data_IF_398968857186
#
_entry.id   IF_398968857186
#
_cell.length_a   1.000
_cell.length_b   1.000
_cell.length_c   1.000
_cell.angle_alpha   90.00
_cell.angle_beta   90.00
_cell.angle_gamma   90.00
#
_symmetry.space_group_name_H-M   'P 1'
#
loop_
_entity.id
_entity.type
_entity.pdbx_description
1 polymer ?
#
# COMPACT_ATOMS: atom_id res chain seq x y z
N UNK A 1 -7.50 -8.07 0.86
CA UNK A 1 -5.99 -8.23 0.13
C UNK A 1 -4.98 -7.66 0.16
N UNK A 2 -4.11 -7.98 0.46
CA UNK A 2 -2.55 -8.02 0.39
C UNK A 2 -1.70 -8.19 -0.45
N UNK A 3 -0.05 -7.39 -0.28
CA UNK A 3 0.79 -8.11 -1.40
C UNK A 3 1.55 -9.22 -1.27
N UNK A 4 1.45 -10.16 -0.28
CA UNK A 4 1.56 -11.36 0.15
C UNK A 4 2.84 -10.94 0.79
N UNK A 5 3.63 -9.54 1.40
CA UNK A 5 4.66 -9.34 1.71
C UNK A 5 5.07 -10.56 2.85
N UNK A 6 5.77 -10.58 3.38
CA UNK A 6 7.08 -11.17 4.43
C UNK A 6 5.86 -10.47 5.71
N UNK A 7 5.69 -9.44 5.87
CA UNK A 7 5.52 -9.36 7.53
C UNK A 7 3.34 -9.77 7.14
N UNK A 8 3.24 -9.55 6.21
CA UNK A 8 1.66 -10.06 5.89
C UNK A 8 1.88 -11.00 6.18
N UNK A 9 2.57 -11.81 6.50
CA UNK A 9 2.25 -13.50 6.21
C UNK A 9 3.29 -13.99 7.65
N UNK A 10 3.82 -13.24 8.37
CA UNK A 10 3.78 -13.45 9.72
C UNK A 10 2.83 -13.99 10.68
N UNK A 11 3.32 -15.08 11.64
CA UNK A 11 1.90 -15.83 12.38
C UNK A 11 1.40 -14.94 13.48
N UNK A 12 1.67 -13.64 14.02
CA UNK A 12 1.35 -12.63 14.50
C UNK A 12 -0.09 -12.07 13.81
N UNK A 13 0.03 -11.59 12.51
CA UNK A 13 -1.03 -11.19 11.24
C UNK A 13 -2.07 -12.52 11.10
N UNK A 14 -1.66 -13.29 10.99
CA UNK A 14 -2.58 -14.28 10.83
C UNK A 14 -3.29 -14.81 11.80
N UNK A 15 -3.06 -14.72 13.31
CA UNK A 15 -3.51 -15.04 14.32
C UNK A 15 -4.72 -14.18 14.41
N UNK A 16 -4.38 -12.67 14.12
CA UNK A 16 -4.44 -11.78 14.01
C UNK A 16 -6.08 -11.80 13.48
N UNK A 17 -5.85 -11.80 12.41
CA UNK A 17 -6.79 -11.75 11.23
C UNK A 17 -7.97 -12.45 11.58
N UNK A 18 -8.09 -13.84 11.91
CA UNK A 18 -8.33 -14.58 12.35
C UNK A 18 -9.41 -14.94 13.69
N UNK A 19 -8.85 -13.79 14.32
CA UNK A 19 -9.82 -13.73 15.53
C UNK A 19 -10.85 -12.39 15.27
N UNK A 20 -10.15 -11.59 14.19
CA UNK A 20 -11.02 -10.16 13.58
C UNK A 20 -12.04 -11.03 12.94
N UNK A 21 -12.23 -12.15 12.78
CA UNK A 21 -12.81 -12.56 11.38
C UNK A 21 -12.97 -12.39 9.82
N UNK A 22 -11.79 -11.66 9.61
CA UNK A 22 -11.07 -10.95 8.33
C UNK A 22 -10.55 -12.56 7.22
N UNK A 23 -11.10 -12.81 6.45
CA UNK A 23 -11.22 -13.74 5.29
C UNK A 23 -10.37 -12.81 4.56
N UNK A 24 -8.69 -13.33 4.44
CA UNK A 24 -8.02 -12.90 2.98
C UNK A 24 -7.98 -13.01 1.84
N UNK A 25 -7.89 -12.42 0.32
CA UNK A 25 -8.21 -12.66 -0.34
C UNK A 25 -6.84 -13.34 -0.95
N UNK A 26 -6.78 -14.56 -1.29
CA UNK A 26 -5.71 -15.34 -2.13
C UNK A 26 -5.66 -14.78 -3.38
N UNK A 27 -4.42 -14.25 -3.79
CA UNK A 27 -4.04 -13.62 -5.47
C UNK A 27 -2.41 -14.02 -5.35
N UNK A 28 -2.05 -14.51 -6.69
CA UNK A 28 -0.98 -14.85 -7.16
C UNK A 28 -0.21 -13.35 -6.49
N UNK A 29 1.45 -13.96 -6.59
CA UNK A 29 2.54 -13.25 -6.06
C UNK A 29 2.77 -12.24 -7.09
N UNK A 30 3.47 -11.28 -6.98
CA UNK A 30 3.85 -9.93 -8.25
C UNK A 30 3.24 -9.60 -9.21
N UNK A 31 1.42 -9.38 -8.90
CA UNK A 31 0.76 -8.74 -9.51
C UNK A 31 -0.13 -7.07 -9.00
N UNK A 32 1.17 -6.55 -9.59
CA UNK A 32 0.91 -5.12 -9.49
C UNK A 32 -0.04 -4.53 -9.62
N UNK A 33 -0.15 -5.09 -10.58
CA UNK A 33 -1.20 -4.70 -11.83
C UNK A 33 -2.65 -4.72 -11.23
N UNK A 34 -2.77 -5.72 -10.42
CA UNK A 34 -4.09 -6.75 -9.57
C UNK A 34 -4.31 -5.86 -8.25
N UNK A 35 -3.44 -4.81 -7.86
CA UNK A 35 -3.24 -4.08 -6.45
C UNK A 35 -3.94 -2.73 -6.50
N UNK A 36 -5.18 -2.53 -6.35
CA UNK A 36 -5.92 -0.87 -6.16
C UNK A 36 -4.85 -0.17 -5.52
N UNK A 37 -4.23 -0.36 -4.48
CA UNK A 37 -3.05 0.64 -3.17
C UNK A 37 -2.04 0.45 -4.41
N UNK A 38 -1.45 -0.08 -5.53
CA UNK A 38 -0.61 0.56 -6.57
C UNK A 38 -0.95 1.35 -7.41
N UNK A 39 -2.57 1.02 -7.42
CA UNK A 39 -2.68 2.09 -8.91
C UNK A 39 -2.95 3.07 -8.19
N UNK A 40 -3.31 3.49 -7.20
CA UNK A 40 -3.54 4.70 -6.43
C UNK A 40 -2.15 5.39 -5.99
N UNK A 41 -1.06 4.95 -6.06
CA UNK A 41 -0.09 5.36 -5.66
C UNK A 41 0.58 5.70 -6.33
N UNK A 42 0.45 5.27 -8.12
CA UNK A 42 0.83 5.59 -9.72
C UNK A 42 0.18 7.51 -9.32
N UNK A 43 -1.47 7.24 -9.67
CA UNK A 43 -2.39 8.49 -9.40
C UNK A 43 -1.56 9.58 -8.45
N UNK A 44 -1.21 9.16 -7.16
CA UNK A 44 -0.19 10.18 -6.25
C UNK A 44 0.67 10.05 -6.99
N UNK A 45 1.39 10.03 -7.15
CA UNK A 45 2.86 10.00 -8.11
C UNK A 45 2.38 11.56 -8.79
N UNK A 46 1.88 10.90 -9.73
CA UNK A 46 1.14 11.62 -10.84
C UNK A 46 1.28 13.47 -10.35
N UNK A 47 0.25 13.13 -9.38
CA UNK A 47 -0.57 14.27 -8.86
C UNK A 47 0.75 14.88 -7.78
N UNK A 48 1.60 14.53 -7.37
CA UNK A 48 2.74 15.06 -6.54
C UNK A 48 3.92 15.80 -7.65
N UNK A 49 4.35 14.77 -8.54
CA UNK A 49 4.97 15.40 -9.84
C UNK A 49 4.73 16.28 -10.59
N UNK A 50 3.11 16.63 -10.85
CA UNK A 50 2.25 17.50 -11.26
C UNK A 50 2.36 19.06 -10.74
N UNK A 51 2.62 19.06 -8.77
CA UNK A 51 2.46 19.88 -8.38
C UNK A 51 3.82 21.22 -9.12
N UNK A 52 3.54 22.20 -8.82
CA UNK A 52 4.51 23.64 -9.23
C UNK A 52 5.24 24.22 -8.05
N UNK A 53 4.26 24.00 -6.93
CA UNK A 53 5.74 23.87 -5.85
C UNK A 53 5.52 22.70 -5.24
N UNK A 54 7.25 22.45 -5.01
CA UNK A 54 7.64 20.97 -4.20
C UNK A 54 7.10 21.04 -3.05
N UNK A 55 6.88 19.94 -2.23
CA UNK A 55 6.34 19.24 -1.21
C UNK A 55 7.96 19.67 -0.13
N UNK A 56 7.18 20.92 0.29
CA UNK A 56 8.23 21.49 1.24
C UNK A 56 10.01 22.28 1.24
N UNK A 57 9.62 23.68 0.63
CA UNK A 57 10.83 24.34 1.36
C UNK A 57 9.52 24.90 2.46
N UNK A 58 10.13 24.99 3.29
CA UNK A 58 9.98 25.60 4.84
C UNK A 58 10.87 26.38 4.31
N UNK A 59 10.92 27.83 4.40
CA UNK A 59 11.50 28.82 4.31
C UNK A 59 11.74 29.64 5.77
N UNK A 60 12.04 28.66 6.84
CA UNK A 60 11.50 29.84 8.03
C UNK A 60 12.38 30.84 7.67
N UNK A 61 11.89 32.35 8.04
CA UNK A 61 12.32 33.13 7.90
C UNK A 61 12.78 33.65 9.58
#
# INVERSE_FOLDING_TARGET
MDDNARPHRARLVIEFLKEEGISRMEWPAHSPDLNPIEHIWEQLQLRVQARQVPPGIHVEL
#
